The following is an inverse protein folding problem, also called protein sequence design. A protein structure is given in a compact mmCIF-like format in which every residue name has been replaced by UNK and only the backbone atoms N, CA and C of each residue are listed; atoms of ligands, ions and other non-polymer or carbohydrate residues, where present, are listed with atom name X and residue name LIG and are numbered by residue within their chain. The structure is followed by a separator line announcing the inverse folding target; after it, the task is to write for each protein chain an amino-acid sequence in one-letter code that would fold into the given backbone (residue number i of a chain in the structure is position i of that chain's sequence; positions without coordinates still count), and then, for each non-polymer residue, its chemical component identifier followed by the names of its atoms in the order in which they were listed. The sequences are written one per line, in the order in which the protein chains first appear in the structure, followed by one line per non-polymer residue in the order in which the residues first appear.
data_IF_196293117328
#
_entry.id   IF_196293117328
#
_cell.length_a   1.000
_cell.length_b   1.000
_cell.length_c   1.000
_cell.angle_alpha   90.00
_cell.angle_beta   90.00
_cell.angle_gamma   90.00
#
_symmetry.space_group_name_H-M   'P 1'
#
loop_
_entity.id
_entity.type
_entity.pdbx_description
1 polymer ?
#
# COMPACT_ATOMS: atom_id res chain seq x y z
N UNK A 1 9.32 -12.23 7.65
CA UNK A 1 8.45 -11.39 8.44
C UNK A 1 7.46 -10.81 6.98
N UNK A 2 6.47 -11.03 6.50
CA UNK A 2 5.52 -10.84 5.38
C UNK A 2 5.55 -9.56 5.48
N UNK A 3 5.40 -8.35 3.96
CA UNK A 3 5.28 -7.12 3.56
C UNK A 3 4.58 -6.97 2.60
N UNK A 4 3.89 -5.93 2.25
CA UNK A 4 3.51 -5.89 1.01
C UNK A 4 4.41 -4.55 0.40
N UNK A 5 4.80 -4.87 -0.55
CA UNK A 5 6.06 -3.87 -1.51
C UNK A 5 5.33 -3.53 -2.38
N UNK A 6 5.19 -1.70 -2.83
CA UNK A 6 4.95 -0.90 -3.64
C UNK A 6 6.77 -0.55 -4.23
N UNK A 7 6.74 -0.56 -5.63
CA UNK A 7 7.23 0.32 -6.59
C UNK A 7 6.74 0.22 -8.05
N UNK A 8 6.85 2.23 -8.22
CA UNK A 8 6.48 2.23 -9.56
C UNK A 8 7.69 2.15 -10.69
N UNK A 9 9.02 1.97 -10.06
CA UNK A 9 10.35 2.73 -10.85
C UNK A 9 10.22 1.97 -12.67
N UNK A 10 9.53 0.56 -12.87
CA UNK A 10 9.25 0.08 -13.95
C UNK A 10 7.81 0.25 -14.68
N UNK A 11 6.94 1.65 -14.30
CA UNK A 11 5.95 2.08 -15.12
C UNK A 11 6.47 3.09 -16.23
N UNK A 12 5.65 2.34 -17.18
CA UNK A 12 5.80 3.34 -18.28
C UNK A 12 5.01 4.84 -18.09
N UNK A 13 4.12 4.43 -17.71
CA UNK A 13 3.32 5.57 -17.92
C UNK A 13 3.78 6.67 -16.69
N UNK A 14 4.00 6.00 -15.78
CA UNK A 14 4.47 7.02 -14.43
C UNK A 14 5.52 7.44 -14.98
N UNK A 15 6.72 6.85 -15.64
CA UNK A 15 8.22 7.46 -16.07
C UNK A 15 7.65 8.55 -17.31
N UNK A 16 6.44 8.75 -18.29
CA UNK A 16 6.18 10.17 -19.17
C UNK A 16 5.56 11.24 -18.26
N UNK A 17 4.82 10.95 -17.21
CA UNK A 17 4.37 11.01 -16.77
C UNK A 17 5.26 12.32 -15.50
N UNK A 18 6.29 11.58 -14.96
CA UNK A 18 7.47 12.38 -14.34
C UNK A 18 8.35 12.95 -14.95
N UNK A 19 8.58 12.45 -16.65
CA UNK A 19 9.64 13.56 -17.30
C UNK A 19 8.53 14.61 -18.29
N UNK A 20 7.64 15.17 -17.73
CA UNK A 20 7.35 16.31 -17.90
C UNK A 20 7.51 17.30 -16.90
N UNK A 21 7.78 16.86 -15.66
CA UNK A 21 8.08 17.85 -14.36
C UNK A 21 9.14 17.50 -13.70
N UNK A 22 10.50 16.89 -14.45
CA UNK A 22 11.58 15.99 -13.74
C UNK A 22 11.79 16.27 -12.15
N UNK A 23 12.21 17.90 -11.88
CA UNK A 23 13.05 18.49 -10.90
C UNK A 23 11.97 18.55 -9.67
N UNK A 24 10.38 18.08 -10.03
CA UNK A 24 9.70 17.90 -9.21
C UNK A 24 8.63 16.94 -9.07
N UNK A 25 8.80 16.05 -9.86
CA UNK A 25 8.14 14.71 -9.88
C UNK A 25 8.39 13.94 -8.44
N UNK A 26 9.53 13.51 -8.51
CA UNK A 26 9.57 12.60 -6.61
C UNK A 26 8.96 13.33 -5.63
N UNK A 27 9.20 14.76 -5.36
CA UNK A 27 8.97 15.02 -4.52
C UNK A 27 7.06 14.80 -4.38
N UNK A 28 6.68 14.84 -5.96
CA UNK A 28 5.23 15.07 -5.36
C UNK A 28 5.05 13.26 -5.38
N UNK A 29 5.28 12.51 -5.83
CA UNK A 29 4.87 11.36 -5.78
C UNK A 29 5.20 10.39 -4.61
N UNK A 30 6.57 11.07 -3.57
CA UNK A 30 6.64 10.39 -1.81
C UNK A 30 5.22 11.24 -1.48
N UNK A 31 5.24 12.35 -1.62
CA UNK A 31 3.88 13.18 -1.10
C UNK A 31 2.39 12.19 -1.16
N UNK A 32 2.58 11.87 -2.41
CA UNK A 32 1.13 10.72 -2.13
C UNK A 32 1.06 9.61 -1.79
N UNK A 33 2.74 9.06 -2.18
CA UNK A 33 2.64 8.10 -1.55
C UNK A 33 2.38 7.88 0.04
N UNK A 34 2.99 8.61 0.82
CA UNK A 34 2.75 9.39 2.01
C UNK A 34 1.55 9.63 2.59
N UNK A 35 0.80 10.15 1.90
CA UNK A 35 -0.31 10.79 2.82
C UNK A 35 -1.52 10.60 2.46
N UNK A 36 -1.76 9.61 0.85
CA UNK A 36 -2.64 8.48 0.80
C UNK A 36 -2.66 7.43 -0.02
N UNK A 37 -1.23 6.74 -0.46
CA UNK A 37 -1.16 5.19 -0.80
C UNK A 37 -1.04 4.41 0.17
N UNK A 38 -0.49 4.64 1.19
CA UNK A 38 -0.15 3.87 2.69
C UNK A 38 -1.67 3.52 2.91
N UNK A 39 -2.14 4.52 2.86
CA UNK A 39 -3.48 4.21 3.90
C UNK A 39 -4.31 3.70 3.00
N UNK A 40 -4.55 3.46 1.93
CA UNK A 40 -5.17 2.88 1.29
C UNK A 40 -4.95 1.43 0.29
N UNK A 41 -3.17 1.10 0.59
CA UNK A 41 -3.30 -0.10 0.75
C UNK A 41 -3.41 -1.04 2.49
N UNK A 42 -3.30 -0.24 3.19
CA UNK A 42 -3.20 -0.79 4.78
C UNK A 42 -5.15 -0.89 4.83
N UNK A 43 -5.87 -0.25 4.30
CA UNK A 43 -6.69 -0.53 3.78
C UNK A 43 -7.59 -1.58 2.85
N UNK A 44 -6.86 -1.81 1.90
CA UNK A 44 -7.29 -3.16 1.60
C UNK A 44 -6.51 -4.36 1.91
N UNK A 45 -5.60 -4.49 2.86
CA UNK A 45 -5.26 -5.51 3.79
C UNK A 45 -5.84 -5.75 4.69
N UNK A 46 -6.80 -4.70 5.32
CA UNK A 46 -7.10 -4.97 6.52
C UNK A 46 -8.85 -5.85 5.98
N UNK A 47 -9.22 -5.20 4.86
CA UNK A 47 -10.15 -5.73 3.96
C UNK A 47 -10.43 -7.16 3.72
N UNK A 48 -9.75 -7.33 3.74
CA UNK A 48 -9.08 -9.25 3.36
C UNK A 48 -8.81 -9.79 4.85
N UNK A 49 -8.45 -9.14 6.00
CA UNK A 49 -8.13 -10.33 7.16
C UNK A 49 -9.07 -10.68 7.52
N UNK A 50 -9.32 -11.60 7.90
CA UNK A 50 -10.58 -12.84 8.24
C UNK A 50 -11.00 -12.05 10.33
N UNK A 51 -12.43 -11.88 10.42
CA UNK A 51 -12.76 -12.03 11.63
C UNK A 51 -12.98 -13.66 12.32
N UNK A 52 -12.87 -14.14 13.39
CA UNK A 52 -12.63 -15.62 13.66
C UNK A 52 -14.31 -15.01 15.00
N UNK A 53 -15.02 -16.42 15.19
CA UNK A 53 -16.24 -15.53 15.62
C UNK A 53 -16.22 -16.12 17.43
N UNK A 54 -15.07 -16.15 17.74
CA UNK A 54 -14.71 -16.03 19.05
C UNK A 54 -14.59 -14.15 19.70
N UNK A 55 -15.29 -14.19 20.54
CA UNK A 55 -15.48 -13.00 21.43
C UNK A 55 -14.27 -12.69 21.82
N UNK A 56 -13.18 -11.88 20.93
CA UNK A 56 -11.78 -11.41 21.90
C UNK A 56 -11.58 -10.44 20.41
N UNK A 57 -11.06 -9.59 21.16
CA UNK A 57 -10.17 -8.57 19.97
C UNK A 57 -9.54 -8.77 18.45
N UNK A 58 -9.87 -8.76 17.44
CA UNK A 58 -9.14 -9.09 16.09
C UNK A 58 -8.59 -8.03 16.35
N UNK A 59 -7.35 -8.60 14.91
CA UNK A 59 -6.48 -7.42 14.59
C UNK A 59 -6.93 -6.61 13.12
N UNK A 60 -8.25 -6.86 12.63
CA UNK A 60 -8.84 -6.56 11.81
C UNK A 60 -9.46 -5.30 11.90
N UNK A 61 -9.70 -4.80 12.94
CA UNK A 61 -10.27 -3.95 14.30
C UNK A 61 -9.21 -3.14 15.60
N UNK A 62 -8.36 -3.54 15.28
CA UNK A 62 -7.37 -2.84 15.65
C UNK A 62 -6.43 -2.01 14.44
N UNK A 63 -5.39 -1.09 15.08
CA UNK A 63 -4.11 -0.45 14.27
C UNK A 63 -3.46 -1.21 13.96
N UNK A 64 -3.30 -2.61 13.81
CA UNK A 64 -2.98 -4.13 13.19
C UNK A 64 -1.52 -3.57 12.46
N UNK A 65 -1.06 -2.56 11.25
CA UNK A 65 -0.42 -2.65 10.37
C UNK A 65 0.45 -1.38 10.84
N UNK A 66 1.66 -1.42 10.51
CA UNK A 66 2.14 0.14 9.65
C UNK A 66 3.13 -0.21 8.35
N UNK A 67 3.48 1.08 8.08
CA UNK A 67 4.35 1.27 6.90
C UNK A 67 5.37 1.82 6.73
N UNK A 68 6.62 1.61 5.94
CA UNK A 68 7.62 2.01 5.87
C UNK A 68 7.85 2.56 4.90
N UNK A 69 8.59 4.25 4.28
CA UNK A 69 8.58 4.56 3.48
C UNK A 69 10.24 4.67 2.63
N UNK A 70 10.05 4.51 1.61
CA UNK A 70 11.44 4.72 1.07
C UNK A 70 11.09 5.70 -0.32
N UNK A 71 12.45 5.74 -0.85
CA UNK A 71 12.46 6.50 -2.37
C UNK A 71 11.31 5.88 -3.12
N UNK A 72 9.96 6.62 -3.84
CA UNK A 72 9.24 6.41 -5.29
C UNK A 72 8.47 4.66 -4.46
N UNK A 73 8.22 4.39 -2.97
CA UNK A 73 7.48 3.30 -2.60
C UNK A 73 7.23 3.34 -0.92
N UNK A 74 7.09 2.36 -0.80
CA UNK A 74 7.01 1.97 0.81
C UNK A 74 6.66 0.44 0.87
N UNK A 75 6.32 -0.02 2.23
CA UNK A 75 6.42 -1.54 2.42
C UNK A 75 4.77 -1.30 3.43
N UNK A 76 3.88 -2.03 3.71
CA UNK A 76 2.95 -1.97 4.42
C UNK A 76 3.41 -3.70 5.53
N UNK A 77 3.59 -3.44 7.04
CA UNK A 77 3.83 -4.95 7.15
C UNK A 77 3.00 -4.94 8.41
N UNK A 78 2.93 -6.21 9.18
CA UNK A 78 2.25 -6.07 11.01
C UNK A 78 3.41 -4.82 11.85
N UNK A 79 2.62 -4.50 12.79
CA UNK A 79 3.12 -4.32 13.95
C UNK A 79 3.68 -5.43 14.76
N UNK A 80 4.95 -4.89 15.67
CA UNK A 80 5.27 -6.23 16.57
C UNK A 80 4.62 -7.30 17.27
N UNK A 81 3.41 -6.45 17.83
CA UNK A 81 2.37 -7.39 18.58
C UNK A 81 1.67 -8.20 17.67
N UNK A 82 1.57 -7.77 16.14
CA UNK A 82 0.76 -8.70 15.34
C UNK A 82 1.54 -9.77 14.59
N UNK A 83 3.23 -9.56 14.70
CA UNK A 83 3.87 -10.37 13.99
C UNK A 83 4.02 -11.52 15.03
N UNK A 84 3.71 -12.38 15.39
CA UNK A 84 3.27 -13.40 16.32
C UNK A 84 3.30 -14.65 15.88
N UNK A 85 2.62 -14.28 14.73
CA UNK A 85 2.72 -15.65 13.47
C UNK A 85 3.46 -15.92 12.55
N UNK A 86 4.28 -17.02 12.14
CA UNK A 86 5.54 -17.35 11.21
C UNK A 86 4.62 -16.75 9.81
N UNK A 87 3.46 -16.82 10.02
CA UNK A 87 2.83 -16.28 8.48
C UNK A 87 1.57 -15.58 8.67
N UNK A 88 2.40 -14.26 9.26
CA UNK A 88 0.73 -13.65 9.35
C UNK A 88 -0.15 -13.61 8.58
N UNK A 89 -0.09 -13.23 7.14
CA UNK A 89 -0.59 -13.13 5.34
C UNK A 89 -1.20 -14.33 5.16
N UNK A 90 -0.90 -15.28 5.57
CA UNK A 90 -1.60 -16.77 5.55
C UNK A 90 -3.00 -16.54 6.40
N UNK A 91 -2.76 -15.98 7.53
CA UNK A 91 -4.08 -15.97 8.74
C UNK A 91 -4.33 -17.73 8.96
N UNK A 92 -3.44 -18.55 8.61
CA UNK A 92 -3.15 -20.05 8.92
C UNK A 92 -3.29 -20.24 10.34
N UNK A 93 -3.78 -21.61 10.84
CA UNK A 93 -3.67 -21.71 12.16
C UNK A 93 -4.49 -23.40 12.73
N UNK A 94 -4.31 -23.89 13.77
CA UNK A 94 -4.75 -24.95 14.03
C UNK A 94 -6.31 -25.32 13.43
N UNK A 95 -6.94 -23.98 13.25
CA UNK A 95 -8.18 -24.33 13.01
C UNK A 95 -8.83 -23.70 11.81
N UNK A 96 -7.81 -22.69 10.77
CA UNK A 96 -7.62 -22.25 9.67
C UNK A 96 -6.54 -22.96 8.77
N UNK A 97 -6.96 -24.04 7.86
CA UNK A 97 -6.04 -24.61 7.39
C UNK A 97 -5.27 -24.01 5.90
N UNK A 98 -6.20 -22.61 5.20
CA UNK A 98 -5.92 -22.50 4.22
C UNK A 98 -5.81 -20.59 4.08
N UNK A 99 -4.78 -20.72 3.52
CA UNK A 99 -3.69 -19.57 3.00
C UNK A 99 -4.71 -18.06 2.68
N UNK A 100 -4.59 -17.05 3.38
CA UNK A 100 -6.18 -16.31 2.98
C UNK A 100 -4.86 -15.13 1.97
N UNK A 101 -3.27 -15.25 2.11
CA UNK A 101 -2.92 -13.93 1.41
C UNK A 101 -3.51 -13.04 1.18
N UNK A 102 -3.54 -11.98 2.56
CA UNK A 102 -4.52 -11.09 2.45
C UNK A 102 -3.23 -9.62 2.19
N UNK A 103 -2.45 -10.13 2.59
CA UNK A 103 -1.44 -8.56 1.81
C UNK A 103 -1.16 -8.53 0.63
N UNK A 104 -1.22 -10.05 -0.53
CA UNK A 104 -1.18 -9.56 -1.61
C UNK A 104 -2.48 -9.26 -2.16
N UNK A 105 -3.56 -9.91 -1.52
CA UNK A 105 -4.92 -9.40 -2.48
C UNK A 105 -5.06 -8.30 -1.91
N UNK A 106 -4.67 -7.51 -0.60
CA UNK A 106 -5.18 -6.12 -0.88
C UNK A 106 -4.50 -5.14 -1.53
N UNK A 107 -3.06 -5.69 -1.78
CA UNK A 107 -2.49 -4.82 -2.88
C UNK A 107 -3.05 -5.00 -4.10
N UNK A 108 -2.86 -6.23 -4.13
CA UNK A 108 -3.33 -6.34 -5.91
C UNK A 108 -4.77 -5.09 -5.98
N UNK A 109 -5.63 -5.11 -5.28
CA UNK A 109 -7.02 -4.47 -5.32
C UNK A 109 -6.45 -3.14 -5.34
N UNK A 110 -5.32 -2.55 -5.25
CA UNK A 110 -4.92 -1.25 -5.19
C UNK A 110 -4.16 -0.53 -6.10
N UNK A 111 -3.43 -1.28 -6.34
CA UNK A 111 -1.94 -1.10 -7.77
C UNK A 111 -2.43 0.49 -8.44
N UNK A 112 -3.59 -0.62 -8.89
CA UNK A 112 -4.07 0.15 -10.40
C UNK A 112 -4.45 1.94 -9.87
N UNK A 113 -5.43 1.63 -9.03
CA UNK A 113 -5.68 2.83 -8.33
C UNK A 113 -4.95 3.92 -7.94
N UNK A 114 -3.80 2.87 -7.41
CA UNK A 114 -2.56 4.21 -7.00
C UNK A 114 -1.71 4.71 -8.24
N UNK A 115 -1.59 3.96 -9.20
CA UNK A 115 -1.07 4.39 -10.02
C UNK A 115 -2.01 5.26 -11.10
N UNK A 116 -3.24 5.15 -11.06
CA UNK A 116 -3.31 6.19 -11.41
C UNK A 116 -3.83 7.49 -10.99
N UNK A 117 -3.54 7.36 -9.13
CA UNK A 117 -3.63 8.58 -8.43
C UNK A 117 -2.55 9.54 -8.72
N UNK A 118 -1.16 8.54 -9.18
CA UNK A 118 0.19 9.15 -9.11
C UNK A 118 -0.04 10.17 -10.64
N UNK A 119 -0.24 9.56 -11.76
CA UNK A 119 0.04 9.87 -12.97
C UNK A 119 -0.88 10.95 -13.07
N UNK A 120 -2.19 11.15 -12.54
CA UNK A 120 -3.21 12.19 -12.24
C UNK A 120 -2.67 13.55 -11.48
N UNK A 121 -2.19 13.85 -10.31
CA UNK A 121 -1.08 14.27 -9.38
C UNK A 121 -0.22 15.33 -10.09
N UNK A 122 0.42 14.05 -10.88
CA UNK A 122 2.06 14.87 -11.86
C UNK A 122 0.96 15.60 -13.08
N UNK A 123 0.03 15.13 -13.51
CA UNK A 123 -0.36 16.15 -14.83
C UNK A 123 -1.28 17.42 -14.28
N UNK A 124 -1.41 17.00 -12.88
CA UNK A 124 -2.32 18.33 -12.42
C UNK A 124 -1.35 19.18 -12.24
N UNK A 125 -0.07 18.93 -11.54
CA UNK A 125 0.92 19.85 -11.35
C UNK A 125 1.65 20.49 -12.41
N UNK A 126 2.00 19.19 -13.38
CA UNK A 126 2.53 20.24 -15.05
C UNK A 126 1.27 20.74 -15.31
N UNK A 127 0.39 20.85 -15.27
CA UNK A 127 -0.57 21.72 -16.14
C UNK A 127 -0.79 23.09 -15.39
N UNK A 128 -0.50 23.09 -14.19
CA UNK A 128 -0.31 24.15 -13.26
C UNK A 128 0.80 24.50 -13.47
N UNK A 129 1.97 24.18 -13.67
CA UNK A 129 3.40 24.97 -14.08
C UNK A 129 3.35 25.38 -15.52
N UNK A 130 2.34 25.09 -16.14
CA UNK A 130 2.33 25.54 -17.53
C UNK A 130 1.11 26.86 -17.92
N UNK A 131 0.58 26.76 -16.99
CA UNK A 131 -0.68 28.03 -16.78
C UNK A 131 0.51 29.46 -15.92
N UNK A 132 1.49 29.34 -15.64
CA UNK A 132 1.53 30.56 -15.28
C UNK A 132 2.97 31.29 -16.03
#
# INVERSE_FOLDING_TARGET
MVKATIDFKNSERLLQAMSKIPDQSEEVINRILKSKGTTEVMHGIIGFMPISARKKHHAKESSSLKERLFNLGFEVLPKPTYSYLVFPNDGRGAHNKVAQEFFEKGLETKEDMLLDMLVDELVRVQEKALSI
#
